data_IF_687680807374
#
_entry.id   IF_687680807374
#
_cell.length_a   1.000
_cell.length_b   1.000
_cell.length_c   1.000
_cell.angle_alpha   90.00
_cell.angle_beta   90.00
_cell.angle_gamma   90.00
#
_symmetry.space_group_name_H-M   'P 1'
#
loop_
_entity.id
_entity.type
_entity.pdbx_description
1 polymer ?
#
# COMPACT_ATOMS: atom_id res chain seq x y z
N UNK A 1 56.77 23.08 45.61
CA UNK A 1 55.63 24.17 44.88
C UNK A 1 55.18 23.76 43.94
N UNK A 2 54.45 23.36 43.33
CA UNK A 2 54.01 21.68 42.23
C UNK A 2 52.67 21.19 42.37
N UNK A 3 51.85 22.16 42.09
CA UNK A 3 50.38 21.42 42.02
C UNK A 3 49.99 22.00 40.13
N UNK A 4 49.58 21.25 39.62
CA UNK A 4 49.13 21.49 38.69
C UNK A 4 49.92 21.03 37.00
N UNK A 5 49.43 20.13 36.98
CA UNK A 5 49.34 19.35 35.34
C UNK A 5 48.53 18.21 35.04
N UNK A 6 48.23 17.67 36.28
CA UNK A 6 47.36 16.41 36.30
C UNK A 6 45.52 16.61 36.02
N UNK A 7 45.28 17.49 36.78
CA UNK A 7 43.63 17.92 36.58
C UNK A 7 43.58 18.56 34.99
N UNK A 8 44.48 19.27 34.37
CA UNK A 8 44.43 19.57 32.93
C UNK A 8 43.55 18.46 32.24
N UNK A 9 44.30 17.32 31.86
CA UNK A 9 44.41 16.21 31.12
C UNK A 9 43.20 15.46 31.48
N UNK A 10 43.22 14.94 32.79
CA UNK A 10 41.94 14.28 33.22
C UNK A 10 40.75 14.96 33.06
N UNK A 11 40.42 16.50 32.78
CA UNK A 11 39.55 16.99 32.69
C UNK A 11 39.40 17.38 30.81
N UNK A 12 40.39 17.13 30.11
CA UNK A 12 40.54 17.15 28.89
C UNK A 12 40.08 15.84 28.39
N UNK A 13 40.40 14.64 29.16
CA UNK A 13 39.61 13.12 29.10
C UNK A 13 38.44 13.70 29.08
N UNK A 14 37.53 13.77 30.33
CA UNK A 14 36.63 13.65 30.59
C UNK A 14 35.81 14.54 29.34
N UNK A 15 36.14 15.44 29.14
CA UNK A 15 35.61 16.60 27.86
C UNK A 15 35.55 15.64 26.69
N UNK A 16 36.53 14.83 26.40
CA UNK A 16 36.64 14.00 24.94
C UNK A 16 35.50 12.78 25.08
N UNK A 17 35.47 12.10 26.27
CA UNK A 17 34.96 11.29 26.90
C UNK A 17 33.11 11.66 27.07
N UNK A 18 32.59 13.14 27.23
CA UNK A 18 31.40 13.32 26.95
C UNK A 18 30.72 13.62 25.64
N UNK A 19 31.86 14.41 24.84
CA UNK A 19 31.56 14.32 23.36
C UNK A 19 31.73 13.54 22.40
N UNK A 20 32.02 12.36 22.94
CA UNK A 20 31.96 10.75 22.63
C UNK A 20 30.41 10.44 22.99
N UNK A 21 30.53 10.69 24.03
CA UNK A 21 28.46 10.02 24.64
C UNK A 21 27.45 10.65 24.72
N UNK A 22 27.58 12.43 23.88
CA UNK A 22 26.26 13.03 23.22
C UNK A 22 26.11 12.48 22.06
N UNK A 23 27.11 11.91 21.04
CA UNK A 23 26.28 11.89 19.85
C UNK A 23 25.65 10.57 19.56
N UNK A 24 26.01 9.38 20.33
CA UNK A 24 26.17 8.09 20.38
C UNK A 24 24.26 7.79 20.80
N UNK A 25 23.67 8.77 21.66
CA UNK A 25 22.23 8.88 21.81
C UNK A 25 21.30 8.89 20.99
N UNK A 26 21.64 9.20 19.96
CA UNK A 26 20.38 9.01 18.62
C UNK A 26 20.06 7.92 17.83
N UNK A 27 20.77 6.93 18.54
CA UNK A 27 21.17 5.13 17.63
C UNK A 27 21.52 4.50 19.03
N UNK A 28 20.72 4.60 19.95
CA UNK A 28 20.94 3.80 21.51
C UNK A 28 21.05 2.11 21.47
N UNK A 29 20.49 1.82 20.17
CA UNK A 29 20.86 -0.03 19.68
C UNK A 29 22.13 -0.03 19.21
N UNK A 30 22.42 0.91 18.31
CA UNK A 30 23.79 0.75 17.83
C UNK A 30 25.02 0.27 18.46
N UNK A 31 25.72 -0.70 18.23
CA UNK A 31 27.03 -0.84 18.70
C UNK A 31 28.22 0.23 18.38
N UNK A 32 28.74 0.56 19.72
CA UNK A 32 29.65 1.76 19.95
C UNK A 32 30.97 1.48 19.27
N UNK A 33 31.61 2.41 19.09
CA UNK A 33 33.05 2.26 18.47
C UNK A 33 33.89 1.16 17.05
N UNK A 34 32.71 1.10 16.69
CA UNK A 34 32.79 -0.19 15.45
C UNK A 34 33.73 0.65 13.96
N UNK A 35 34.34 0.43 13.67
CA UNK A 35 35.42 1.19 12.54
C UNK A 35 35.65 0.56 11.04
N UNK A 36 35.98 -1.02 11.45
CA UNK A 36 35.87 -1.77 10.14
C UNK A 36 34.67 -2.72 9.63
N UNK A 37 33.60 -2.65 10.28
CA UNK A 37 32.64 -3.59 10.39
C UNK A 37 31.26 -3.12 10.18
N UNK A 38 30.53 -3.33 9.42
CA UNK A 38 28.97 -3.21 9.06
C UNK A 38 28.44 -3.19 10.57
N UNK A 39 27.85 -1.47 10.59
CA UNK A 39 27.01 -1.41 11.66
C UNK A 39 25.30 -2.15 11.82
N UNK A 40 25.41 -3.11 12.88
CA UNK A 40 23.92 -4.14 12.67
C UNK A 40 23.58 -4.28 13.86
N UNK A 41 22.35 -4.09 14.37
CA UNK A 41 21.31 -4.45 15.34
C UNK A 41 20.05 -4.61 15.33
N UNK A 42 19.45 -5.26 16.55
CA UNK A 42 18.14 -5.23 16.42
C UNK A 42 17.01 -4.81 17.25
N UNK A 43 15.72 -4.48 16.36
CA UNK A 43 14.84 -4.03 17.34
C UNK A 43 13.69 -3.99 17.06
N UNK A 44 12.96 -4.44 18.84
CA UNK A 44 11.67 -5.31 18.79
C UNK A 44 10.37 -4.54 18.92
N UNK A 45 9.74 -4.84 18.34
CA UNK A 45 7.91 -4.40 18.88
C UNK A 45 7.10 -5.27 18.87
N UNK A 46 5.78 -4.88 19.24
CA UNK A 46 4.54 -5.82 19.33
C UNK A 46 3.46 -5.31 18.80
N UNK A 47 3.37 -4.58 17.70
CA UNK A 47 2.62 -3.80 17.01
C UNK A 47 1.89 -5.07 15.97
N UNK A 48 0.87 -5.31 15.46
CA UNK A 48 0.52 -5.97 14.33
C UNK A 48 0.66 -5.32 13.18
N UNK A 49 1.12 -3.99 12.83
CA UNK A 49 0.62 -3.29 12.00
C UNK A 49 2.04 -4.24 10.79
N UNK A 50 1.75 -3.90 9.31
CA UNK A 50 2.76 -4.36 8.39
C UNK A 50 3.29 -2.95 8.34
N UNK A 51 3.14 -2.05 8.42
CA UNK A 51 3.91 -1.19 8.01
C UNK A 51 4.19 -0.09 9.66
N UNK A 52 5.57 0.53 9.76
CA UNK A 52 6.38 1.36 10.64
C UNK A 52 6.96 1.84 10.24
N UNK A 53 7.41 3.15 10.85
CA UNK A 53 8.36 4.13 10.90
C UNK A 53 9.84 3.81 11.68
N UNK A 54 10.68 4.03 10.89
CA UNK A 54 11.95 3.28 11.80
C UNK A 54 13.36 4.75 11.38
N UNK A 55 14.09 5.27 12.33
CA UNK A 55 14.98 5.94 12.49
C UNK A 55 16.53 5.32 11.14
N UNK A 56 16.41 6.44 10.41
CA UNK A 56 17.64 5.82 9.86
C UNK A 56 19.13 6.87 10.34
N UNK A 57 20.00 7.20 10.02
CA UNK A 57 21.14 8.36 10.31
C UNK A 57 20.89 8.83 8.29
N UNK A 58 20.91 10.65 8.87
CA UNK A 58 21.16 11.51 8.14
C UNK A 58 21.97 11.71 7.09
N UNK A 59 22.33 12.84 6.46
CA UNK A 59 23.38 12.82 5.96
C UNK A 59 24.59 13.22 6.59
N UNK A 60 23.62 14.11 7.45
CA UNK A 60 24.78 15.00 8.62
C UNK A 60 25.42 14.46 9.62
N UNK A 61 24.72 13.24 9.41
CA UNK A 61 25.00 11.84 11.39
C UNK A 61 26.23 11.59 10.68
N UNK A 62 27.49 11.96 12.29
CA UNK A 62 28.70 11.59 12.29
C UNK A 62 28.48 10.46 12.93
N UNK A 63 29.25 9.10 12.73
CA UNK A 63 29.21 7.97 13.82
C UNK A 63 30.49 7.81 14.69
N UNK A 64 30.69 8.25 15.94
CA UNK A 64 31.99 8.63 16.74
C UNK A 64 32.91 9.73 15.77
N UNK A 65 34.14 9.09 16.23
CA UNK A 65 34.82 10.47 15.48
C UNK A 65 35.00 10.13 13.96
N UNK A 66 34.53 9.12 13.02
CA UNK A 66 34.85 8.71 12.12
C UNK A 66 34.58 9.68 10.96
N UNK A 67 35.47 10.50 10.10
CA UNK A 67 35.60 11.29 9.08
C UNK A 67 34.87 10.41 7.84
N UNK A 68 33.88 11.16 7.56
CA UNK A 68 32.73 10.57 6.41
C UNK A 68 31.45 11.02 6.34
N UNK A 69 30.40 10.72 5.42
CA UNK A 69 29.55 11.34 5.47
C UNK A 69 28.71 9.81 5.31
N UNK A 70 27.15 10.04 5.51
CA UNK A 70 26.21 9.06 6.05
C UNK A 70 25.75 9.14 3.70
N UNK A 71 25.52 7.86 3.54
CA UNK A 71 24.86 8.08 2.50
C UNK A 71 24.02 6.77 2.21
N UNK A 72 22.58 7.58 1.65
CA UNK A 72 21.26 6.58 1.93
C UNK A 72 21.50 5.80 0.57
N UNK A 73 20.69 4.58 1.28
CA UNK A 73 20.82 3.42 0.08
C UNK A 73 19.25 3.92 -1.19
N UNK A 74 19.64 4.48 -2.19
CA UNK A 74 18.82 4.54 -3.14
C UNK A 74 17.37 3.98 -3.78
N UNK A 75 17.51 2.71 -3.22
CA UNK A 75 16.81 1.74 -3.07
C UNK A 75 15.70 1.88 -1.88
N UNK A 76 15.45 3.34 -0.98
CA UNK A 76 14.59 3.45 0.11
C UNK A 76 13.22 4.45 -0.71
N UNK A 77 14.10 5.38 -1.65
CA UNK A 77 13.91 6.22 -2.60
C UNK A 77 12.06 6.02 -2.89
N UNK A 78 12.08 4.94 -3.54
CA UNK A 78 10.51 4.69 -4.21
C UNK A 78 9.68 3.81 -3.04
N UNK A 79 10.46 3.37 -1.83
CA UNK A 79 9.71 2.67 -0.93
C UNK A 79 9.34 2.96 0.38
N UNK A 80 9.59 4.55 0.72
CA UNK A 80 9.58 5.01 1.70
C UNK A 80 8.85 6.55 1.97
N UNK A 81 8.21 6.54 3.03
CA UNK A 81 7.42 8.14 3.78
C UNK A 81 8.83 8.99 3.99
N UNK A 82 9.42 9.88 3.60
CA UNK A 82 10.80 10.39 4.60
C UNK A 82 10.48 11.30 5.08
N UNK A 83 10.82 11.49 6.38
CA UNK A 83 10.91 13.04 6.91
C UNK A 83 12.54 13.28 7.67
N UNK A 84 12.54 14.10 7.01
CA UNK A 84 14.34 14.73 7.57
C UNK A 84 13.91 14.99 8.77
N UNK A 85 15.40 15.38 9.31
CA UNK A 85 15.37 16.07 10.93
C UNK A 85 16.14 17.60 10.19
N UNK A 86 15.83 18.87 11.16
CA UNK A 86 15.90 19.91 10.68
C UNK A 86 17.54 20.15 10.46
N UNK A 87 18.33 19.41 11.32
CA UNK A 87 19.65 19.16 11.65
C UNK A 87 20.06 18.23 10.47
N UNK A 88 19.42 17.56 9.56
CA UNK A 88 19.65 16.27 8.96
C UNK A 88 20.47 15.02 9.54
N UNK A 89 20.72 15.30 10.94
CA UNK A 89 20.64 13.92 11.46
C UNK A 89 20.56 12.92 11.21
N UNK A 90 18.91 12.63 11.34
CA UNK A 90 18.41 11.17 11.03
C UNK A 90 17.42 11.51 10.10
N UNK A 91 16.69 10.61 9.32
CA UNK A 91 15.50 10.42 8.82
C UNK A 91 14.88 9.43 9.50
N UNK A 92 13.42 10.04 9.43
CA UNK A 92 12.09 8.84 9.63
C UNK A 92 12.23 8.55 8.19
N UNK A 93 11.70 7.37 8.73
CA UNK A 93 11.09 6.24 7.01
C UNK A 93 10.05 5.75 7.52
N UNK A 94 9.24 5.35 6.56
CA UNK A 94 8.13 4.34 6.76
C UNK A 94 8.51 3.40 5.74
N UNK A 95 8.07 2.20 6.50
CA UNK A 95 8.32 1.04 5.64
C UNK A 95 7.45 -0.10 6.09
N UNK A 96 7.50 -0.96 4.57
CA UNK A 96 5.81 -1.91 4.87
C UNK A 96 6.93 -3.20 4.72
N UNK A 97 6.37 -4.07 5.36
CA UNK A 97 6.90 -5.55 5.64
C UNK A 97 6.15 -5.94 4.67
N UNK A 98 7.07 -6.99 3.43
CA UNK A 98 6.17 -7.51 2.12
C UNK A 98 5.83 -8.69 2.70
N UNK A 99 6.83 -9.46 3.84
CA UNK A 99 5.94 -10.77 3.78
C UNK A 99 5.91 -10.75 5.51
N UNK A 100 4.61 -11.02 6.04
CA UNK A 100 3.80 -10.97 7.45
C UNK A 100 4.23 -12.52 7.82
N UNK A 101 4.96 -13.24 7.09
CA UNK A 101 4.74 -14.67 7.36
C UNK A 101 6.28 -14.56 8.12
N UNK A 102 6.83 -14.15 7.56
CA UNK A 102 8.51 -13.53 8.48
C UNK A 102 8.19 -12.77 9.49
N UNK A 103 8.85 -13.02 10.73
CA UNK A 103 8.90 -12.45 11.76
C UNK A 103 9.61 -11.53 11.60
N UNK A 104 10.42 -10.74 11.12
CA UNK A 104 11.30 -9.90 11.35
C UNK A 104 11.58 -9.23 9.79
N UNK A 105 12.15 -7.57 9.86
CA UNK A 105 12.19 -6.72 8.48
C UNK A 105 13.41 -5.95 9.02
N UNK A 106 14.39 -6.57 7.60
CA UNK A 106 15.57 -6.21 7.50
C UNK A 106 15.97 -4.57 6.74
N UNK A 107 16.29 -3.61 7.10
CA UNK A 107 16.38 -2.60 7.03
C UNK A 107 17.97 -1.67 6.34
N UNK A 108 18.38 -1.74 5.26
CA UNK A 108 19.59 -0.87 5.24
C UNK A 108 19.04 0.14 5.22
N UNK A 109 19.66 1.14 5.62
CA UNK A 109 19.79 2.71 5.78
C UNK A 109 20.50 2.90 4.65
N UNK A 110 21.90 2.73 4.04
CA UNK A 110 22.85 3.28 3.44
C UNK A 110 24.23 2.85 4.55
N UNK A 111 25.08 3.61 3.71
CA UNK A 111 26.52 3.07 4.21
C UNK A 111 27.18 4.62 4.95
N UNK A 112 28.09 4.57 5.63
CA UNK A 112 29.07 5.82 5.42
C UNK A 112 30.01 5.28 5.18
N UNK A 113 30.71 6.55 4.17
CA UNK A 113 31.69 6.79 3.28
C UNK A 113 32.91 7.30 4.10
N UNK A 114 34.07 6.71 4.22
CA UNK A 114 34.68 7.22 5.14
C UNK A 114 36.00 7.08 4.20
N UNK A 115 36.98 8.55 3.97
CA UNK A 115 38.03 8.88 3.13
C UNK A 115 39.13 8.26 3.55
N UNK A 116 39.56 7.68 2.85
CA UNK A 116 40.86 6.97 3.03
C UNK A 116 42.25 8.03 2.25
N UNK A 117 43.21 7.94 2.62
CA UNK A 117 44.38 8.57 2.22
C UNK A 117 44.73 8.57 0.88
N UNK A 118 44.42 7.36 0.42
CA UNK A 118 44.89 6.76 -1.08
C UNK A 118 43.10 7.28 -2.54
N UNK A 119 42.36 8.49 -1.37
CA UNK A 119 41.01 8.91 -1.90
C UNK A 119 40.53 8.16 -2.33
N UNK A 120 40.23 6.65 -1.77
CA UNK A 120 39.05 5.49 -2.30
C UNK A 120 37.99 5.70 -0.42
N UNK A 121 36.74 5.02 -0.66
CA UNK A 121 36.62 5.25 0.19
C UNK A 121 36.11 3.79 0.97
N UNK A 122 36.34 3.70 1.79
CA UNK A 122 35.61 2.39 2.78
C UNK A 122 34.49 2.38 3.41
N UNK A 123 33.69 1.52 2.83
CA UNK A 123 32.34 1.43 3.18
C UNK A 123 31.49 0.96 4.78
N UNK A 124 30.74 1.40 5.46
CA UNK A 124 30.45 0.77 6.15
C UNK A 124 29.17 0.35 6.55
N UNK A 125 28.18 -0.32 6.01
CA UNK A 125 27.10 -0.41 6.12
C UNK A 125 26.01 -0.22 7.53
N UNK A 126 24.89 0.14 7.39
CA UNK A 126 24.49 0.27 8.48
C UNK A 126 22.96 -0.33 8.29
N UNK A 127 22.88 -1.57 9.00
CA UNK A 127 21.49 -2.87 9.27
C UNK A 127 20.84 -2.59 10.18
N UNK A 128 19.48 -2.38 10.06
CA UNK A 128 18.74 -2.83 11.14
C UNK A 128 17.85 -3.88 11.31
N UNK A 129 17.77 -4.77 11.66
CA UNK A 129 16.74 -6.06 11.95
C UNK A 129 15.73 -5.76 13.10
N UNK A 130 14.64 -5.46 12.58
CA UNK A 130 13.13 -5.41 12.86
C UNK A 130 12.46 -6.48 13.46
N UNK A 131 12.18 -6.89 14.29
CA UNK A 131 11.55 -8.23 14.93
C UNK A 131 10.44 -8.10 15.53
N UNK A 132 9.03 -8.08 14.62
CA UNK A 132 7.44 -8.30 15.07
C UNK A 132 7.73 -9.11 16.13
N UNK A 133 7.53 -9.41 17.44
CA UNK A 133 6.60 -10.13 18.53
C UNK A 133 5.62 -10.06 18.40
N UNK A 134 4.56 -9.76 17.76
CA UNK A 134 2.58 -9.65 17.73
C UNK A 134 2.24 -11.19 17.32
N UNK A 135 1.82 -11.20 18.13
CA UNK A 135 1.05 -12.98 17.59
C UNK A 135 -0.86 -12.26 17.12
N UNK A 136 -1.02 -10.79 17.28
CA UNK A 136 -2.42 -10.62 16.94
C UNK A 136 -1.61 -10.64 15.14
N UNK A 137 -3.18 -11.37 14.24
CA UNK A 137 -3.27 -11.06 13.09
C UNK A 137 -3.77 -9.41 12.96
N UNK A 138 -2.71 -8.71 11.44
CA UNK A 138 -2.76 -7.97 10.74
C UNK A 138 -4.42 -7.33 10.87
N UNK A 139 -5.21 -7.99 10.08
CA UNK A 139 -6.53 -7.53 9.88
C UNK A 139 -7.54 -7.33 10.98
N UNK A 140 -7.09 -8.07 12.00
CA UNK A 140 -8.05 -7.67 13.42
C UNK A 140 -7.57 -6.13 14.39
N UNK A 141 -6.24 -5.89 14.03
CA UNK A 141 -6.13 -4.68 14.05
C UNK A 141 -6.23 -3.19 13.21
N UNK A 142 -6.93 -3.51 12.30
CA UNK A 142 -7.38 -2.64 11.08
C UNK A 142 -8.87 -2.51 11.20
N UNK A 143 -8.92 -1.11 11.65
CA UNK A 143 -10.00 -0.80 11.20
C UNK A 143 -10.68 -0.29 9.99
N UNK A 144 -12.51 -1.06 10.22
CA UNK A 144 -12.79 -0.96 8.70
C UNK A 144 -13.69 0.58 8.46
N UNK A 145 -13.29 1.27 7.81
CA UNK A 145 -14.00 3.04 7.89
C UNK A 145 -15.16 3.04 6.48
N UNK A 146 -15.99 3.58 6.83
CA UNK A 146 -16.70 4.51 5.63
C UNK A 146 -15.85 5.43 5.02
N UNK A 147 -15.96 5.93 3.40
CA UNK A 147 -15.05 7.02 3.14
C UNK A 147 -15.46 8.63 3.98
N UNK A 148 -16.66 8.63 4.73
CA UNK A 148 -17.09 9.99 5.05
C UNK A 148 -16.23 9.63 6.31
N UNK A 149 -16.24 8.70 7.47
CA UNK A 149 -15.85 8.68 8.50
C UNK A 149 -14.14 8.84 8.62
N UNK A 150 -13.54 8.75 8.02
CA UNK A 150 -12.50 8.75 7.59
C UNK A 150 -11.81 10.05 7.42
N UNK A 151 -12.39 10.76 6.83
CA UNK A 151 -12.21 12.34 6.37
C UNK A 151 -12.05 13.16 7.63
N UNK A 152 -13.39 12.51 8.75
CA UNK A 152 -13.64 13.20 9.61
C UNK A 152 -12.02 13.38 10.67
N UNK A 153 -12.46 12.78 12.12
CA UNK A 153 -11.01 12.50 12.86
C UNK A 153 -11.49 10.93 12.83
N UNK A 154 -10.94 10.28 12.16
CA UNK A 154 -11.45 8.53 12.47
C UNK A 154 -10.12 7.94 13.97
N UNK A 155 -9.42 8.49 14.59
CA UNK A 155 -8.11 8.30 15.38
C UNK A 155 -8.40 9.46 16.98
N UNK A 156 -9.69 10.27 16.60
CA UNK A 156 -9.66 10.86 18.22
C UNK A 156 -9.87 10.42 19.05
N UNK A 157 -10.51 8.91 19.01
CA UNK A 157 -10.99 8.18 20.11
C UNK A 157 -9.78 7.73 20.57
N UNK A 158 -9.92 7.82 22.26
CA UNK A 158 -8.75 7.33 23.23
C UNK A 158 -8.57 5.90 23.22
N UNK A 159 -9.16 5.21 22.90
CA UNK A 159 -9.02 4.42 22.27
C UNK A 159 -8.04 3.83 21.06
N UNK A 160 -8.04 4.54 20.06
CA UNK A 160 -7.60 4.65 19.39
C UNK A 160 -5.50 5.62 19.67
N UNK A 161 -5.60 6.60 18.45
CA UNK A 161 -4.82 7.84 19.02
C UNK A 161 -4.91 8.81 19.88
N UNK A 162 -6.44 9.04 20.03
CA UNK A 162 -6.49 9.94 21.14
C UNK A 162 -6.53 11.26 20.72
N UNK A 163 -6.35 11.26 19.36
CA UNK A 163 -6.02 12.63 18.76
C UNK A 163 -6.46 13.02 17.17
N UNK A 164 -6.69 14.15 16.56
CA UNK A 164 -7.33 14.66 15.63
C UNK A 164 -6.24 14.30 14.29
N UNK A 165 -7.05 14.38 13.61
CA UNK A 165 -6.14 13.46 11.86
C UNK A 165 -5.47 14.58 11.61
N UNK A 166 -5.10 15.86 12.01
CA UNK A 166 -4.45 16.95 11.52
C UNK A 166 -2.94 17.22 11.97
N UNK A 167 -2.96 16.40 13.40
CA UNK A 167 -1.90 15.94 14.73
C UNK A 167 -1.35 15.44 14.12
N UNK A 168 -1.48 14.09 13.70
CA UNK A 168 -0.72 12.88 13.05
C UNK A 168 -0.04 12.91 11.59
N UNK A 169 0.83 12.38 11.60
CA UNK A 169 1.66 12.08 10.18
C UNK A 169 0.66 10.81 9.60
N UNK A 170 0.45 11.10 8.21
CA UNK A 170 -0.52 9.99 7.84
C UNK A 170 0.11 9.07 6.83
N UNK A 171 0.57 8.00 6.61
CA UNK A 171 1.29 6.90 5.64
C UNK A 171 -0.10 6.78 4.57
N UNK A 172 -0.46 6.31 3.86
CA UNK A 172 -1.27 5.46 2.68
C UNK A 172 -0.52 4.28 2.44
N UNK A 173 -1.12 3.61 2.52
CA UNK A 173 -0.60 2.21 1.24
C UNK A 173 -1.43 2.02 0.24
N UNK A 174 -1.19 1.78 -1.38
CA UNK A 174 -2.16 1.50 -2.12
C UNK A 174 -2.59 0.47 -2.74
N UNK A 175 -2.96 -0.16 -3.25
CA UNK A 175 -3.55 -1.42 -3.84
C UNK A 175 -2.33 -2.27 -3.90
N UNK A 176 -1.39 -1.65 -4.64
CA UNK A 176 0.29 -2.61 -5.12
C UNK A 176 1.27 -2.15 -4.23
N UNK A 177 1.07 -1.55 -2.71
CA UNK A 177 1.85 -1.72 -1.92
C UNK A 177 2.44 -0.41 -1.88
N UNK A 178 2.79 0.48 -2.61
CA UNK A 178 3.48 1.51 -2.32
C UNK A 178 2.29 2.40 -1.64
N UNK A 179 4.43 3.11 -0.62
CA UNK A 179 3.67 3.67 0.18
C UNK A 179 3.69 5.33 0.52
N UNK A 180 3.04 6.00 0.46
CA UNK A 180 2.89 7.86 0.01
C UNK A 180 2.34 8.44 1.22
N UNK A 181 2.45 9.76 1.57
CA UNK A 181 2.45 10.66 2.73
C UNK A 181 1.28 10.79 2.21
N UNK A 182 0.88 11.23 3.37
CA UNK A 182 -0.71 12.05 3.21
C UNK A 182 -0.94 13.39 4.27
N UNK A 183 -0.95 14.40 3.83
CA UNK A 183 -1.41 15.32 4.92
C UNK A 183 -2.54 15.77 5.36
N UNK A 184 -3.71 15.43 4.37
CA UNK A 184 -4.66 15.52 4.64
C UNK A 184 -5.63 14.38 3.72
N UNK A 185 -6.52 13.84 4.44
CA UNK A 185 -7.21 12.83 3.96
C UNK A 185 -8.62 12.97 3.13
N UNK A 186 -8.45 13.78 1.80
CA UNK A 186 -9.99 14.37 0.94
C UNK A 186 -10.26 12.98 -0.42
N UNK A 187 -11.51 12.95 -0.28
CA UNK A 187 -11.80 12.33 -1.55
C UNK A 187 -11.10 11.91 -2.36
N UNK A 188 -10.58 12.81 -2.94
CA UNK A 188 -9.59 12.44 -4.42
C UNK A 188 -8.36 11.23 -3.71
N UNK A 189 -8.24 11.17 -2.51
CA UNK A 189 -6.96 10.41 -2.04
C UNK A 189 -7.54 9.48 -2.24
N UNK A 190 -8.52 8.92 -1.64
CA UNK A 190 -9.80 7.54 -1.32
C UNK A 190 -9.97 6.89 -2.61
N UNK A 191 -9.15 5.57 -2.40
CA UNK A 191 -9.60 4.23 -3.45
C UNK A 191 -9.55 3.14 -2.69
N UNK A 192 -10.46 2.38 -3.51
CA UNK A 192 -10.73 1.01 -3.04
C UNK A 192 -9.41 0.15 -2.94
N UNK A 193 -9.45 -0.72 -1.39
CA UNK A 193 -8.03 -1.16 -0.97
C UNK A 193 -6.96 -0.01 -1.00
N UNK A 194 -6.94 0.81 -0.42
CA UNK A 194 -6.22 1.83 -0.11
C UNK A 194 -6.12 1.90 1.36
N UNK A 195 -4.90 1.80 2.04
CA UNK A 195 -5.14 1.48 4.13
C UNK A 195 -4.23 2.73 4.02
N UNK A 196 -4.72 3.51 5.33
CA UNK A 196 -3.95 4.48 5.99
C UNK A 196 -3.66 4.15 7.21
N UNK A 197 -2.36 4.76 7.91
CA UNK A 197 -1.42 4.27 8.72
C UNK A 197 -1.24 6.03 9.70
N UNK A 198 -1.56 6.05 10.94
CA UNK A 198 -1.53 7.08 11.49
C UNK A 198 -0.36 6.89 12.52
N UNK A 199 0.48 8.24 12.97
CA UNK A 199 1.86 7.99 13.34
C UNK A 199 1.65 9.48 14.52
N UNK A 200 1.49 8.80 15.26
CA UNK A 200 1.38 9.74 16.72
C UNK A 200 2.95 10.61 17.14
N UNK A 201 3.53 11.72 16.28
CA UNK A 201 5.31 12.08 16.22
C UNK A 201 5.32 12.76 17.83
N UNK A 202 4.13 13.03 18.35
CA UNK A 202 4.30 13.57 20.03
C UNK A 202 5.54 12.07 20.68
N UNK A 203 5.11 11.01 20.47
CA UNK A 203 5.74 9.83 21.16
C UNK A 203 7.47 9.91 20.48
N UNK A 204 7.61 10.50 19.43
CA UNK A 204 8.99 10.73 19.37
C UNK A 204 9.97 11.16 20.61
N UNK A 205 10.42 10.50 21.07
CA UNK A 205 11.75 10.81 22.15
C UNK A 205 12.84 10.83 21.61
N UNK A 206 14.01 11.75 21.73
CA UNK A 206 15.29 11.57 21.45
C UNK A 206 16.07 10.21 21.28
N UNK A 207 15.76 9.19 21.73
CA UNK A 207 16.62 7.97 21.63
C UNK A 207 15.21 7.00 20.92
N UNK A 208 14.58 7.43 20.08
CA UNK A 208 13.29 6.44 19.90
C UNK A 208 13.94 6.04 18.34
N UNK A 209 13.83 4.76 18.15
CA UNK A 209 14.67 4.07 17.09
C UNK A 209 13.61 3.68 16.09
N UNK A 210 12.55 3.43 16.64
CA UNK A 210 11.01 3.17 15.39
C UNK A 210 10.07 3.19 16.61
N UNK A 211 8.79 3.83 15.35
CA UNK A 211 7.43 4.02 15.86
C UNK A 211 6.90 3.31 14.80
N UNK A 212 5.50 2.68 15.48
CA UNK A 212 4.69 1.58 15.26
C UNK A 212 3.07 2.91 15.21
N UNK A 213 2.42 2.53 13.86
CA UNK A 213 1.23 3.09 13.78
C UNK A 213 0.71 2.97 15.25
N UNK A 214 -0.43 4.23 15.71
CA UNK A 214 -1.70 3.98 16.47
C UNK A 214 -2.67 3.69 16.43
N UNK A 215 -2.88 3.99 14.97
CA UNK A 215 -4.20 3.34 14.35
C UNK A 215 -4.02 3.13 13.12
N UNK A 216 -4.73 2.24 12.38
CA UNK A 216 -4.61 2.06 11.25
C UNK A 216 -6.35 1.62 10.33
N UNK A 217 -6.57 2.20 9.04
CA UNK A 217 -7.67 2.11 8.93
C UNK A 217 -7.34 1.69 7.53
N UNK A 218 -8.87 0.56 6.47
CA UNK A 218 -8.74 0.55 5.48
C UNK A 218 -10.47 1.45 5.18
N UNK A 219 -10.47 1.20 3.69
CA UNK A 219 -11.90 2.05 3.35
C UNK A 219 -12.51 1.35 2.72
N UNK A 220 -14.21 1.40 3.05
CA UNK A 220 -15.03 0.62 2.48
C UNK A 220 -16.00 1.90 2.02
N UNK A 221 -16.58 1.83 0.84
CA UNK A 221 -17.71 2.67 -0.03
C UNK A 221 -18.79 2.28 -0.30
N UNK A 222 -19.92 2.59 -1.15
CA UNK A 222 -21.20 2.18 -1.92
C UNK A 222 -20.58 1.82 -2.79
N UNK A 223 -21.46 0.16 -3.04
CA UNK A 223 -21.22 -0.47 -4.15
C UNK A 223 -21.17 0.33 -5.26
N UNK A 224 -20.64 -0.21 -6.49
CA UNK A 224 -20.57 0.68 -7.30
C UNK A 224 -21.34 0.15 -8.32
N UNK A 225 -22.05 0.91 -9.65
CA UNK A 225 -22.76 -0.05 -10.49
C UNK A 225 -21.59 -0.01 -11.87
N UNK A 226 -21.89 -1.29 -12.46
CA UNK A 226 -21.11 -1.59 -13.75
C UNK A 226 -21.48 -0.98 -14.89
N UNK A 227 -20.87 0.22 -15.57
CA UNK A 227 -21.30 0.93 -17.05
C UNK A 227 -19.90 0.45 -17.92
N UNK A 228 -20.49 0.41 -19.27
CA UNK A 228 -20.11 0.19 -20.49
C UNK A 228 -19.80 1.71 -21.50
N UNK A 229 -18.79 1.92 -21.33
CA UNK A 229 -18.26 3.25 -21.68
C UNK A 229 -18.55 3.67 -22.93
N UNK A 230 -19.93 4.69 -23.48
CA UNK A 230 -20.30 5.27 -24.74
C UNK A 230 -21.20 4.28 -24.81
N UNK A 231 -22.11 3.57 -24.46
CA UNK A 231 -23.28 2.78 -24.50
C UNK A 231 -24.20 2.74 -23.52
N UNK A 232 -25.25 3.08 -23.70
CA UNK A 232 -26.48 2.96 -23.00
C UNK A 232 -27.12 1.00 -22.78
N UNK A 233 -26.99 0.90 -21.28
CA UNK A 233 -27.39 -0.39 -21.03
C UNK A 233 -29.06 -0.35 -21.08
N UNK A 234 -29.52 -1.02 -21.54
CA UNK A 234 -31.36 -0.85 -21.67
C UNK A 234 -31.90 -2.55 -21.12
N UNK A 235 -32.69 -2.25 -20.07
CA UNK A 235 -33.61 -3.31 -19.90
C UNK A 235 -33.75 -3.84 -21.26
N UNK A 236 -34.70 -5.33 -21.44
CA UNK A 236 -35.59 -5.90 -21.84
C UNK A 236 -36.82 -6.37 -21.17
N UNK A 237 -38.05 -5.57 -21.87
CA UNK A 237 -39.19 -6.06 -21.32
C UNK A 237 -39.55 -7.44 -21.05
N UNK A 238 -39.02 -8.40 -22.28
CA UNK A 238 -39.42 -9.90 -21.80
C UNK A 238 -38.38 -10.42 -20.71
N UNK A 239 -36.98 -9.66 -20.39
CA UNK A 239 -36.17 -10.53 -19.21
C UNK A 239 -35.33 -9.18 -18.84
N UNK A 240 -35.35 -8.94 -17.37
CA UNK A 240 -35.14 -7.71 -16.96
C UNK A 240 -33.41 -8.38 -16.22
N UNK A 241 -33.50 -9.77 -16.25
CA UNK A 241 -32.11 -10.35 -15.72
C UNK A 241 -31.05 -9.40 -17.13
N UNK A 242 -31.21 -9.59 -18.16
CA UNK A 242 -30.76 -9.04 -19.49
C UNK A 242 -30.33 -7.80 -19.63
N UNK A 243 -29.62 -7.16 -19.91
CA UNK A 243 -29.30 -5.53 -20.20
C UNK A 243 -28.93 -6.05 -21.66
N UNK A 244 -29.58 -4.82 -22.90
CA UNK A 244 -28.60 -4.62 -23.82
C UNK A 244 -27.93 -3.40 -24.10
N UNK A 245 -26.61 -3.38 -25.16
CA UNK A 245 -26.05 -2.38 -24.95
C UNK A 245 -26.35 -2.17 -26.63
N UNK A 246 -25.65 -0.83 -27.02
CA UNK A 246 -25.59 -0.15 -28.56
C UNK A 246 -25.04 -1.29 -29.33
N UNK A 247 -25.70 -1.66 -30.19
CA UNK A 247 -25.40 -2.96 -31.29
C UNK A 247 -24.25 -3.01 -32.08
N UNK A 248 -23.07 -3.84 -31.72
CA UNK A 248 -22.13 -4.42 -32.21
C UNK A 248 -22.06 -5.16 -33.70
N UNK A 249 -20.84 -4.42 -33.88
CA UNK A 249 -20.67 -4.78 -35.68
C UNK A 249 -19.51 -5.83 -35.58
N UNK A 250 -20.42 -7.05 -36.36
CA UNK A 250 -19.41 -8.20 -36.42
C UNK A 250 -18.33 -8.42 -36.11
N UNK A 251 -17.43 -9.28 -35.32
CA UNK A 251 -15.88 -9.26 -35.40
C UNK A 251 -15.88 -9.20 -34.04
N UNK A 252 -14.19 -8.72 -33.46
CA UNK A 252 -14.04 -8.76 -32.35
C UNK A 252 -13.36 -7.17 -32.04
N UNK A 253 -14.35 -6.75 -31.17
CA UNK A 253 -14.55 -5.21 -30.41
C UNK A 253 -14.31 -5.47 -29.16
N UNK A 254 -13.47 -3.69 -29.08
CA UNK A 254 -12.60 -3.86 -27.55
C UNK A 254 -14.22 -2.94 -26.92
N UNK A 255 -14.19 -3.08 -25.95
CA UNK A 255 -15.19 -2.73 -24.49
C UNK A 255 -14.63 -1.85 -23.47
N UNK A 256 -14.74 -0.61 -23.28
CA UNK A 256 -14.20 -0.24 -21.44
C UNK A 256 -15.36 -0.33 -21.15
N UNK A 257 -15.31 -0.61 -19.57
CA UNK A 257 -15.78 -0.35 -18.52
C UNK A 257 -15.73 0.30 -17.62
N UNK A 258 -16.63 0.83 -16.04
CA UNK A 258 -16.16 1.69 -14.91
C UNK A 258 -16.49 0.95 -14.40
N UNK A 259 -16.43 1.15 -12.86
CA UNK A 259 -16.77 1.14 -11.98
C UNK A 259 -17.80 2.42 -11.22
N UNK A 260 -18.51 2.66 -11.30
CA UNK A 260 -19.12 3.69 -11.13
C UNK A 260 -19.52 3.69 -10.00
N UNK A 261 -19.75 5.19 -8.70
CA UNK A 261 -20.40 5.45 -7.87
C UNK A 261 -20.23 7.44 -7.81
N UNK A 262 -21.49 7.32 -7.31
CA UNK A 262 -22.33 8.79 -8.05
C UNK A 262 -20.99 9.54 -6.82
N UNK A 263 -21.06 9.59 -5.95
CA UNK A 263 -20.05 10.77 -5.03
C UNK A 263 -18.58 10.47 -5.19
N UNK A 264 -17.99 9.49 -5.71
CA UNK A 264 -16.62 9.17 -5.83
C UNK A 264 -16.01 8.33 -6.81
N UNK A 265 -16.49 9.06 -7.99
CA UNK A 265 -16.23 8.81 -9.42
C UNK A 265 -14.68 7.37 -9.78
N UNK A 266 -13.99 7.62 -8.43
CA UNK A 266 -12.60 7.36 -8.99
C UNK A 266 -12.41 6.00 -8.11
N UNK A 267 -12.79 6.04 -7.58
CA UNK A 267 -12.65 5.00 -5.79
C UNK A 267 -12.47 3.70 -6.09
N UNK A 268 -13.80 3.34 -7.41
CA UNK A 268 -12.58 2.16 -7.74
C UNK A 268 -11.98 1.82 -9.03
N UNK A 269 -11.74 2.70 -9.36
CA UNK A 269 -10.75 2.90 -10.63
C UNK A 269 -9.61 2.13 -10.63
N UNK A 270 -9.80 1.22 -11.61
CA UNK A 270 -8.41 -0.05 -11.65
C UNK A 270 -8.94 -1.19 -11.07
N UNK A 271 -9.87 -1.50 -10.42
CA UNK A 271 -10.24 -2.52 -9.70
C UNK A 271 -10.49 -3.55 -11.00
N UNK A 272 -10.22 -5.04 -10.21
CA UNK A 272 -10.68 -6.00 -11.41
C UNK A 272 -12.26 -6.64 -11.43
N UNK A 273 -12.10 -7.06 -12.30
CA UNK A 273 -14.07 -7.21 -12.62
C UNK A 273 -13.69 -9.28 -13.01
N UNK A 274 -14.83 -9.76 -12.87
CA UNK A 274 -14.74 -10.96 -13.39
C UNK A 274 -15.58 -11.00 -14.32
N UNK A 275 -15.30 -11.54 -15.83
CA UNK A 275 -16.15 -11.53 -16.81
C UNK A 275 -16.37 -12.98 -16.96
N UNK A 276 -17.71 -13.48 -17.65
CA UNK A 276 -18.00 -14.85 -17.46
C UNK A 276 -19.16 -14.78 -18.76
N UNK A 277 -18.92 -15.75 -19.82
CA UNK A 277 -19.44 -15.95 -20.82
C UNK A 277 -21.03 -16.83 -20.30
N UNK A 278 -21.89 -16.08 -20.80
CA UNK A 278 -23.22 -17.01 -20.89
C UNK A 278 -23.47 -17.66 -21.67
N UNK A 279 -24.87 -18.62 -21.79
CA UNK A 279 -25.55 -18.81 -22.06
C UNK A 279 -27.13 -18.17 -22.48
N UNK A 280 -28.01 -18.29 -23.07
CA UNK A 280 -29.17 -18.36 -23.30
C UNK A 280 -30.02 -19.60 -23.53
N UNK A 281 -30.91 -19.89 -22.85
CA UNK A 281 -31.70 -21.36 -23.28
C UNK A 281 -33.28 -21.21 -22.62
N UNK A 282 -33.68 -21.49 -23.32
CA UNK A 282 -35.38 -21.99 -22.53
C UNK A 282 -35.47 -20.76 -22.01
N UNK A 283 -35.66 -19.56 -22.01
CA UNK A 283 -35.64 -18.92 -21.59
C UNK A 283 -34.85 -18.26 -20.17
N UNK A 284 -33.77 -18.79 -20.44
CA UNK A 284 -33.37 -18.61 -19.13
C UNK A 284 -31.80 -18.31 -19.59
N UNK A 285 -30.65 -17.55 -18.70
CA UNK A 285 -29.25 -17.38 -18.68
C UNK A 285 -28.81 -18.57 -17.70
N UNK A 286 -27.79 -18.90 -18.46
CA UNK A 286 -27.10 -20.00 -18.05
C UNK A 286 -25.46 -19.94 -18.22
N UNK A 287 -25.03 -20.11 -17.09
CA UNK A 287 -23.09 -19.89 -17.30
C UNK A 287 -22.66 -20.94 -17.72
N UNK A 288 -21.92 -19.97 -19.41
CA UNK A 288 -21.11 -21.21 -20.09
C UNK A 288 -19.79 -21.93 -18.92
N UNK A 289 -19.64 -23.25 -19.49
CA UNK A 289 -18.72 -23.46 -18.80
C UNK A 289 -17.45 -23.61 -19.57
N UNK A 290 -16.64 -21.89 -19.59
CA UNK A 290 -15.48 -21.75 -19.86
C UNK A 290 -14.69 -20.75 -18.53
N UNK A 291 -13.31 -21.09 -18.64
CA UNK A 291 -12.85 -20.08 -18.30
C UNK A 291 -12.85 -18.61 -18.30
N UNK A 292 -13.35 -18.35 -16.62
CA UNK A 292 -13.28 -16.75 -16.59
C UNK A 292 -12.49 -16.15 -16.79
N UNK A 293 -12.64 -14.69 -17.39
CA UNK A 293 -11.56 -13.68 -18.01
C UNK A 293 -11.25 -12.31 -16.49
N UNK A 294 -10.35 -12.26 -16.44
CA UNK A 294 -10.38 -10.89 -15.68
C UNK A 294 -9.68 -9.83 -16.48
N UNK A 295 -10.47 -8.56 -16.33
CA UNK A 295 -10.33 -7.79 -16.72
C UNK A 295 -10.43 -6.25 -15.54
N UNK A 296 -9.41 -5.23 -15.56
CA UNK A 296 -9.68 -3.96 -15.00
C UNK A 296 -10.02 -2.36 -15.70
N UNK A 297 -9.71 -2.36 -16.63
CA UNK A 297 -10.25 -1.67 -17.99
C UNK A 297 -11.26 -1.72 -18.88
N UNK A 298 -10.82 -2.77 -19.19
CA UNK A 298 -11.28 -3.50 -21.13
C UNK A 298 -11.28 -4.71 -20.97
N UNK A 299 -12.55 -5.69 -21.79
CA UNK A 299 -12.36 -6.50 -22.43
C UNK A 299 -12.70 -6.63 -24.03
N UNK A 300 -12.60 -7.69 -24.79
CA UNK A 300 -12.51 -8.23 -25.85
C UNK A 300 -13.71 -9.07 -26.19
N UNK A 301 -14.96 -8.41 -26.88
CA UNK A 301 -16.36 -8.94 -27.40
C UNK A 301 -16.23 -9.92 -28.75
N UNK A 302 -16.31 -10.53 -28.88
CA UNK A 302 -16.14 -11.93 -29.99
C UNK A 302 -17.27 -12.22 -31.07
N UNK A 303 -17.96 -11.17 -31.83
CA UNK A 303 -19.23 -11.91 -32.49
C UNK A 303 -20.17 -11.01 -31.51
N UNK A 304 -21.23 -11.93 -32.02
CA UNK A 304 -22.70 -11.57 -30.41
C UNK A 304 -22.71 -12.71 -29.46
N UNK A 305 -22.01 -12.38 -27.94
CA UNK A 305 -22.30 -12.79 -27.12
C UNK A 305 -23.35 -11.81 -25.68
N UNK A 306 -23.18 -12.93 -24.86
CA UNK A 306 -23.80 -12.42 -23.37
C UNK A 306 -22.52 -12.72 -22.23
N UNK A 307 -22.73 -11.74 -22.13
CA UNK A 307 -21.20 -11.44 -20.59
C UNK A 307 -21.97 -11.13 -19.32
N UNK A 308 -21.71 -12.03 -18.52
CA UNK A 308 -21.85 -11.75 -17.00
C UNK A 308 -20.80 -10.94 -16.67
N UNK A 309 -20.55 -9.35 -16.33
CA UNK A 309 -19.62 -8.90 -15.22
C UNK A 309 -19.77 -8.85 -14.05
N UNK A 310 -18.47 -9.12 -13.33
CA UNK A 310 -19.26 -9.27 -11.88
C UNK A 310 -17.83 -8.58 -11.06
N UNK A 311 -17.64 -8.03 -9.57
CA UNK A 311 -17.41 -7.29 -8.92
C UNK A 311 -17.61 -7.64 -7.65
N UNK A 312 -16.72 -8.07 -6.85
CA UNK A 312 -17.17 -8.11 -4.98
C UNK A 312 -16.36 -6.80 -4.64
N UNK A 313 -17.54 -6.48 -4.08
CA UNK A 313 -17.42 -4.93 -3.38
C UNK A 313 -16.73 -5.40 -2.59
N UNK A 314 -16.20 -4.76 -0.85
CA UNK A 314 -15.91 -4.41 0.11
C UNK A 314 -17.27 -4.10 1.00
N UNK A 315 -17.91 -4.09 1.60
CA UNK A 315 -19.06 -3.71 2.29
C UNK A 315 -18.57 -3.42 3.92
N UNK A 316 -19.36 -2.70 4.76
CA UNK A 316 -19.95 -2.91 6.24
C UNK A 316 -19.01 -4.06 6.64
N UNK A 317 -18.82 -4.08 7.84
CA UNK A 317 -18.56 -5.42 8.49
C UNK A 317 -17.29 -6.36 7.97
N UNK A 318 -16.35 -5.19 7.13
CA UNK A 318 -15.83 -6.46 5.95
C UNK A 318 -16.41 -8.26 5.26
N UNK A 319 -17.41 -7.22 4.96
CA UNK A 319 -18.27 -8.40 4.14
C UNK A 319 -18.34 -8.37 2.90
N UNK A 320 -18.45 -8.90 1.88
CA UNK A 320 -18.30 -8.88 0.66
C UNK A 320 -19.80 -8.94 -0.29
N UNK A 321 -20.06 -8.08 -0.90
CA UNK A 321 -21.21 -8.17 -1.77
C UNK A 321 -20.73 -8.05 -3.06
N UNK A 322 -21.38 -8.99 -3.70
CA UNK A 322 -21.44 -9.44 -5.12
C UNK A 322 -22.51 -7.29 -6.11
N UNK A 323 -22.02 -7.23 -6.77
CA UNK A 323 -22.55 -6.66 -7.71
C UNK A 323 -22.08 -7.41 -9.45
N UNK A 324 -23.31 -7.89 -9.97
CA UNK A 324 -23.03 -8.17 -11.32
C UNK A 324 -23.85 -7.30 -12.57
N UNK A 325 -23.87 -7.35 -13.93
CA UNK A 325 -24.49 -6.85 -14.67
C UNK A 325 -24.61 -8.42 -15.94
N UNK A 326 -25.59 -8.36 -16.65
CA UNK A 326 -25.26 -9.59 -17.30
C UNK A 326 -25.98 -8.93 -18.72
N UNK A 327 -24.88 -8.52 -19.98
CA UNK A 327 -25.01 -8.31 -21.34
C UNK A 327 -25.19 -8.48 -22.27
N UNK A 328 -25.71 -8.27 -23.02
CA UNK A 328 -26.31 -8.96 -24.16
C UNK A 328 -25.25 -8.28 -25.55
N UNK A 329 -24.17 -8.48 -26.26
CA UNK A 329 -23.38 -7.80 -26.91
C UNK A 329 -23.91 -8.32 -28.75
N UNK A 330 -25.12 -7.86 -28.79
CA UNK A 330 -26.09 -8.08 -30.12
C UNK A 330 -26.12 -7.69 -31.52
N UNK A 331 -26.04 -7.80 -32.42
CA UNK A 331 -26.40 -7.80 -33.76
C UNK A 331 -26.53 -5.56 -34.05
N UNK A 332 -25.81 -5.13 -34.88
CA UNK A 332 -26.63 -3.87 -35.41
C UNK A 332 -27.92 -3.78 -35.97
N UNK A 333 -28.08 -4.94 -36.89
CA UNK A 333 -29.61 -5.19 -37.46
C UNK A 333 -30.03 -6.43 -36.68
N UNK A 334 -31.19 -5.88 -36.47
CA UNK A 334 -32.13 -7.27 -35.72
C UNK A 334 -32.75 -8.14 -36.24
N UNK A 335 -32.89 -8.00 -37.59
CA UNK A 335 -33.14 -8.78 -38.46
C UNK A 335 -32.12 -9.82 -39.50
N UNK A 336 -31.09 -9.92 -38.05
CA UNK A 336 -30.08 -10.89 -38.99
C UNK A 336 -30.24 -12.25 -39.08
N UNK A 337 -30.47 -12.65 -40.46
CA UNK A 337 -30.69 -14.22 -40.35
C UNK A 337 -29.51 -15.05 -40.23
N UNK A 338 -29.17 -15.37 -38.64
CA UNK A 338 -27.97 -16.92 -38.77
C UNK A 338 -27.83 -17.95 -39.80
N UNK A 339 -27.14 -18.46 -40.20
CA UNK A 339 -27.10 -19.51 -40.72
C UNK A 339 -27.08 -20.42 -40.10
N UNK A 340 -28.00 -21.41 -40.63
CA UNK A 340 -27.94 -22.84 -39.41
C UNK A 340 -26.86 -23.87 -39.88
N UNK A 341 -26.16 -24.00 -39.51
CA UNK A 341 -25.71 -25.05 -39.23
C UNK A 341 -26.32 -26.52 -38.84
N UNK A 342 -26.60 -27.15 -39.38
CA UNK A 342 -27.40 -28.29 -39.58
C UNK A 342 -26.10 -29.61 -38.95
N UNK A 343 -25.74 -29.74 -37.94
CA UNK A 343 -25.37 -31.01 -37.37
C UNK A 343 -25.93 -32.01 -37.55
N UNK A 344 -25.74 -32.87 -38.41
CA UNK A 344 -26.00 -34.02 -38.52
C UNK A 344 -25.26 -35.32 -37.79
N UNK A 345 -26.08 -35.29 -36.38
CA UNK A 345 -26.20 -36.27 -35.34
C UNK A 345 -26.50 -37.55 -35.77
N UNK A 346 -25.15 -38.25 -36.26
CA UNK A 346 -25.36 -39.74 -36.63
C UNK A 346 -25.11 -40.45 -35.17
N UNK A 347 -26.67 -41.29 -35.25
CA UNK A 347 -26.13 -42.01 -33.96
C UNK A 347 -25.01 -43.43 -34.71
N UNK A 348 -23.72 -42.81 -33.67
CA UNK A 348 -22.99 -44.04 -33.76
C UNK A 348 -23.16 -44.84 -32.67
N UNK A 349 -23.33 -46.29 -32.48
CA UNK A 349 -23.43 -47.65 -31.99
C UNK A 349 -23.09 -47.80 -30.48
#
# INVERSE_FOLDING_TARGET
MTISSIKLTARMLLMLLMVASVRCNLFPSAPSGVTDKDISYELRHNSPSDVIMVKCPGSNFKYGTLPGKFVYNNDLNDKAGFKKSDDGLYIWMALKKEDMSVPYLNVQCGSYLIATRTKKYDEILWNIKIISTSTTKFLKSVDLLSTLKIKENPMEDINRCGKPSDKLKIISKDRNGKLSIVEKIQFDVLQSKKIFYFFDESKIVENTEFLTPCGVADVYHNRPTISIVGHKLTEIAENDEIKVTSPVVAGKNKYFFKLEEQDLKNFYQGEKVLINKMLYRNGKVELKKEKSIEASESFLVTGYEILEISYKSLFKDRKYKVVKEVIFFGPVNKNLELKMEVIKISAAD
#
